data_IF_155707473955
#
_entry.id   IF_155707473955
#
_cell.length_a   1.000
_cell.length_b   1.000
_cell.length_c   1.000
_cell.angle_alpha   90.00
_cell.angle_beta   90.00
_cell.angle_gamma   90.00
#
_symmetry.space_group_name_H-M   'P 1'
#
loop_
_entity.id
_entity.type
_entity.pdbx_description
1 polymer ?
#
# COMPACT_ATOMS: atom_id res chain seq x y z
N UNK A 1 -10.34 -15.11 17.51
CA UNK A 1 -9.65 -14.17 16.52
C UNK A 1 -8.12 -13.58 16.44
N UNK A 2 -8.00 -13.29 17.55
CA UNK A 2 -6.51 -13.32 17.80
C UNK A 2 -5.51 -14.36 17.25
N UNK A 3 -5.75 -15.32 18.11
CA UNK A 3 -5.09 -16.64 17.86
C UNK A 3 -4.98 -16.94 16.70
N UNK A 4 -6.16 -17.25 15.72
CA UNK A 4 -5.98 -17.50 14.61
C UNK A 4 -5.07 -16.65 13.51
N UNK A 5 -4.89 -15.43 13.62
CA UNK A 5 -3.99 -14.28 12.70
C UNK A 5 -2.71 -14.88 13.50
N UNK A 6 -2.86 -14.81 14.62
CA UNK A 6 -1.09 -15.14 15.32
C UNK A 6 -0.90 -16.76 14.31
N UNK A 7 -1.44 -17.67 14.33
CA UNK A 7 -1.59 -18.78 14.30
C UNK A 7 -1.31 -18.86 12.26
N UNK A 8 -1.91 -17.98 11.86
CA UNK A 8 -1.64 -17.36 10.08
C UNK A 8 0.16 -17.04 10.06
N UNK A 9 0.76 -16.25 10.97
CA UNK A 9 1.52 -15.69 10.43
C UNK A 9 2.64 -16.39 10.85
N UNK A 10 2.67 -17.17 11.61
CA UNK A 10 3.63 -18.12 11.99
C UNK A 10 3.59 -19.04 11.21
N UNK A 11 2.79 -19.94 10.23
CA UNK A 11 3.02 -20.72 9.20
C UNK A 11 3.09 -20.03 8.03
N UNK A 12 3.43 -18.13 8.08
CA UNK A 12 3.65 -17.81 6.60
C UNK A 12 5.22 -17.24 7.35
N UNK A 13 5.68 -17.52 8.51
CA UNK A 13 7.33 -17.39 8.34
C UNK A 13 7.60 -18.40 8.28
N UNK A 14 7.32 -19.85 8.62
CA UNK A 14 7.43 -21.26 8.53
C UNK A 14 7.79 -21.25 7.17
N UNK A 15 6.71 -20.95 6.27
CA UNK A 15 6.81 -20.97 4.36
C UNK A 15 7.67 -20.08 4.03
N UNK A 16 7.95 -18.85 4.43
CA UNK A 16 9.18 -18.53 3.96
C UNK A 16 10.39 -19.08 4.22
N UNK A 17 10.66 -19.35 5.72
CA UNK A 17 12.09 -20.18 5.92
C UNK A 17 12.49 -21.50 4.84
N UNK A 18 10.97 -22.17 4.24
CA UNK A 18 11.33 -23.63 3.31
C UNK A 18 11.31 -23.24 2.45
N UNK A 19 10.85 -21.53 1.94
CA UNK A 19 11.41 -21.23 0.27
C UNK A 19 12.89 -20.93 0.81
N UNK A 20 13.32 -20.35 1.38
CA UNK A 20 15.07 -20.09 1.58
C UNK A 20 15.41 -21.23 1.86
N UNK A 21 15.35 -22.39 2.90
CA UNK A 21 15.70 -23.94 2.49
C UNK A 21 15.81 -24.25 1.16
N UNK A 22 14.82 -24.12 0.20
CA UNK A 22 15.08 -24.49 -0.89
C UNK A 22 15.88 -23.69 -2.27
N UNK A 23 15.99 -22.72 -1.85
CA UNK A 23 16.83 -21.97 -2.78
C UNK A 23 18.15 -22.10 -3.30
N UNK A 24 19.17 -22.94 -1.88
CA UNK A 24 20.67 -23.49 -2.06
C UNK A 24 20.56 -24.85 -2.72
N UNK A 25 19.21 -25.70 -2.65
CA UNK A 25 19.43 -26.75 -3.36
C UNK A 25 19.10 -26.76 -4.60
N UNK A 26 18.48 -25.45 -5.49
CA UNK A 26 18.46 -25.56 -7.01
C UNK A 26 19.75 -25.18 -7.51
N UNK A 27 20.78 -24.43 -6.62
CA UNK A 27 22.26 -24.01 -6.96
C UNK A 27 23.37 -25.13 -6.81
N UNK A 28 22.89 -26.40 -6.45
CA UNK A 28 23.98 -27.22 -6.66
C UNK A 28 24.97 -27.32 -5.31
N UNK A 29 23.94 -25.98 -4.56
CA UNK A 29 25.24 -26.38 -3.10
C UNK A 29 24.90 -26.93 -2.15
N UNK A 30 25.96 -27.69 -0.69
CA UNK A 30 24.90 -28.16 0.68
C UNK A 30 23.82 -27.65 0.87
N UNK A 31 22.99 -28.32 0.91
CA UNK A 31 21.65 -28.36 2.19
C UNK A 31 22.24 -28.10 3.43
N UNK A 32 21.84 -26.71 4.13
CA UNK A 32 22.08 -26.54 5.13
C UNK A 32 20.99 -26.71 5.57
N UNK A 33 21.55 -27.75 6.78
CA UNK A 33 20.01 -28.41 7.49
C UNK A 33 19.68 -27.62 8.29
N UNK A 34 19.77 -26.42 8.99
CA UNK A 34 19.47 -25.36 9.48
C UNK A 34 18.01 -24.70 9.28
N UNK A 35 18.57 -24.61 7.59
CA UNK A 35 17.04 -23.96 7.00
C UNK A 35 15.90 -24.71 7.24
N UNK A 36 16.03 -26.36 7.66
CA UNK A 36 14.68 -27.18 7.77
C UNK A 36 14.19 -27.45 8.72
N UNK A 37 15.41 -27.19 10.10
CA UNK A 37 15.17 -27.82 11.54
C UNK A 37 14.52 -26.41 11.89
N UNK A 38 14.84 -25.25 11.62
CA UNK A 38 14.96 -24.12 12.48
C UNK A 38 13.40 -24.01 12.28
N UNK A 39 12.60 -24.18 10.98
CA UNK A 39 10.84 -23.95 10.54
C UNK A 39 10.45 -25.27 11.22
N UNK A 40 10.59 -26.22 11.43
CA UNK A 40 10.33 -27.27 11.61
C UNK A 40 10.18 -27.06 13.27
N UNK A 41 11.02 -26.66 14.47
CA UNK A 41 11.04 -26.33 15.34
C UNK A 41 9.51 -25.11 15.73
N UNK A 42 10.39 -24.15 15.16
CA UNK A 42 9.10 -23.03 15.05
C UNK A 42 7.34 -23.40 14.95
N UNK A 43 7.29 -24.42 14.11
CA UNK A 43 5.96 -24.89 13.90
C UNK A 43 5.11 -25.84 14.90
N UNK A 44 6.51 -26.52 15.87
CA UNK A 44 6.18 -27.55 16.89
C UNK A 44 5.99 -26.70 17.79
N UNK A 45 6.72 -25.54 18.47
CA UNK A 45 6.88 -24.63 19.23
C UNK A 45 5.32 -23.92 19.02
N UNK A 46 4.95 -23.55 18.02
CA UNK A 46 3.78 -22.78 18.18
C UNK A 46 2.41 -23.77 18.76
N UNK A 47 2.42 -24.92 18.46
CA UNK A 47 1.77 -26.47 18.73
C UNK A 47 1.62 -26.21 20.40
N UNK A 48 2.47 -25.86 21.02
CA UNK A 48 3.06 -26.41 22.52
C UNK A 48 2.66 -25.15 23.42
N UNK A 49 3.39 -24.03 22.60
CA UNK A 49 3.61 -23.01 23.49
C UNK A 49 3.23 -21.34 22.94
N UNK A 50 2.16 -21.57 22.16
CA UNK A 50 1.64 -19.95 21.16
C UNK A 50 2.03 -18.95 22.38
N UNK A 51 1.32 -18.95 23.39
CA UNK A 51 1.90 -17.61 24.39
C UNK A 51 3.01 -16.99 24.33
N UNK A 52 4.11 -17.66 23.95
CA UNK A 52 5.59 -17.41 23.42
C UNK A 52 5.81 -16.21 22.42
N UNK A 53 4.76 -16.59 21.40
CA UNK A 53 4.97 -16.09 19.87
C UNK A 53 3.78 -14.94 19.78
N UNK A 54 2.92 -14.46 21.11
CA UNK A 54 2.31 -13.58 21.35
C UNK A 54 2.79 -12.08 21.06
N UNK A 55 4.37 -11.72 22.04
CA UNK A 55 4.98 -10.38 21.83
C UNK A 55 5.50 -10.33 20.77
N UNK A 56 6.14 -11.28 19.89
CA UNK A 56 6.75 -11.06 18.23
C UNK A 56 5.55 -10.98 17.32
N UNK A 57 4.41 -11.69 17.50
CA UNK A 57 3.33 -11.05 16.67
C UNK A 57 2.83 -9.17 16.73
N UNK A 58 2.67 -9.21 18.23
CA UNK A 58 2.57 -7.93 18.34
C UNK A 58 3.46 -6.47 18.16
N UNK A 59 4.74 -7.19 18.38
CA UNK A 59 5.59 -6.06 17.97
C UNK A 59 5.62 -6.00 15.95
N UNK A 60 5.47 -7.09 15.58
CA UNK A 60 5.12 -7.12 13.65
C UNK A 60 4.40 -6.42 13.86
N UNK A 61 2.98 -6.66 14.25
CA UNK A 61 2.28 -5.83 14.07
C UNK A 61 1.72 -4.65 14.13
N UNK A 62 2.89 -4.33 15.13
CA UNK A 62 2.55 -2.45 15.40
C UNK A 62 3.81 -1.98 14.17
N UNK A 63 4.68 -2.64 13.36
CA UNK A 63 5.75 -2.34 12.92
C UNK A 63 4.99 -1.98 10.95
N UNK A 64 3.82 -3.04 11.02
CA UNK A 64 3.36 -3.04 9.98
C UNK A 64 2.10 -1.77 10.04
N UNK A 65 1.70 -1.53 11.32
CA UNK A 65 0.68 -0.14 11.58
C UNK A 65 1.38 1.07 11.16
N UNK A 66 2.80 1.45 11.33
CA UNK A 66 3.34 2.33 11.05
C UNK A 66 3.93 1.94 9.81
N UNK A 67 4.70 1.11 8.85
CA UNK A 67 4.13 1.44 7.49
C UNK A 67 3.30 1.52 6.83
N UNK A 68 1.78 1.02 7.19
CA UNK A 68 0.53 1.30 6.29
C UNK A 68 0.16 2.86 6.49
N UNK A 69 0.65 3.58 7.84
CA UNK A 69 0.76 4.94 7.62
C UNK A 69 1.52 5.73 6.69
N UNK A 70 2.79 5.15 6.69
CA UNK A 70 3.75 5.49 6.03
C UNK A 70 3.96 6.34 4.47
N UNK A 71 3.58 4.24 4.23
CA UNK A 71 3.71 4.11 2.82
C UNK A 71 2.61 4.87 1.85
N UNK A 72 1.23 5.40 2.06
CA UNK A 72 0.35 5.87 0.91
C UNK A 72 1.08 7.37 1.01
N UNK A 73 1.47 8.21 1.82
CA UNK A 73 1.32 9.30 1.73
C UNK A 73 3.03 9.25 0.76
N UNK A 74 3.78 8.86 1.16
CA UNK A 74 4.63 8.85 0.71
C UNK A 74 4.97 8.10 -0.89
N UNK A 75 3.88 7.49 -1.31
CA UNK A 75 3.51 7.08 -3.00
C UNK A 75 2.53 7.85 -3.32
N UNK A 76 2.11 8.68 -2.47
CA UNK A 76 0.87 10.00 -3.08
C UNK A 76 2.18 10.82 -3.67
N UNK A 77 2.84 11.20 -2.94
CA UNK A 77 3.78 12.55 -2.76
C UNK A 77 4.69 11.76 -4.19
N UNK A 78 5.51 10.68 -4.28
CA UNK A 78 6.14 10.20 -5.80
C UNK A 78 5.02 10.86 -6.80
N UNK A 79 3.93 10.18 -6.86
CA UNK A 79 3.18 10.25 -7.84
C UNK A 79 2.52 11.93 -8.02
N UNK A 80 2.56 12.62 -7.20
CA UNK A 80 2.80 13.89 -7.20
C UNK A 80 3.47 14.83 -7.75
N UNK A 81 4.81 14.62 -7.65
CA UNK A 81 5.84 14.71 -8.11
C UNK A 81 5.83 14.75 -9.42
N UNK A 82 6.32 13.60 -9.50
CA UNK A 82 6.13 12.70 -10.87
C UNK A 82 5.42 12.70 -12.32
N UNK A 83 3.57 13.25 -11.67
CA UNK A 83 2.67 13.33 -12.95
C UNK A 83 1.96 15.02 -12.33
N UNK A 84 1.25 14.53 -11.38
CA UNK A 84 0.32 16.16 -11.25
C UNK A 84 1.39 17.43 -11.54
N UNK A 85 2.05 17.23 -10.42
CA UNK A 85 3.41 18.61 -10.50
C UNK A 85 4.13 19.05 -11.49
N UNK A 86 4.96 18.40 -12.62
CA UNK A 86 4.79 18.23 -13.91
C UNK A 86 4.24 19.05 -15.08
N UNK A 87 2.63 18.17 -15.38
CA UNK A 87 1.71 18.60 -16.10
C UNK A 87 1.06 19.93 -15.72
N UNK A 88 1.22 20.22 -14.19
CA UNK A 88 0.49 21.72 -13.88
C UNK A 88 1.48 22.62 -14.29
N UNK A 89 2.77 22.39 -13.98
CA UNK A 89 3.92 23.23 -14.70
C UNK A 89 4.33 23.69 -15.49
N UNK A 90 3.99 22.56 -16.66
CA UNK A 90 3.70 22.90 -18.36
C UNK A 90 2.74 23.44 -18.67
N UNK A 91 1.37 23.35 -17.74
CA UNK A 91 -0.03 23.82 -18.76
C UNK A 91 0.62 25.34 -18.24
N UNK A 92 1.40 25.47 -17.04
CA UNK A 92 1.88 26.82 -16.36
C UNK A 92 2.14 27.69 -17.57
N UNK A 93 3.31 26.75 -17.89
CA UNK A 93 4.50 27.30 -19.30
C UNK A 93 4.06 27.73 -20.53
N UNK A 94 2.94 27.20 -20.80
CA UNK A 94 1.76 27.09 -21.81
C UNK A 94 0.88 28.12 -21.75
N UNK A 95 0.48 29.05 -20.20
CA UNK A 95 -0.23 30.01 -20.09
C UNK A 95 -1.38 29.46 -20.23
N UNK A 96 -2.00 28.05 -20.27
CA UNK A 96 -3.14 27.44 -20.08
C UNK A 96 -3.58 27.37 -18.86
N UNK A 97 -4.98 28.49 -18.43
CA UNK A 97 -5.64 28.33 -17.48
C UNK A 97 -7.01 27.74 -17.45
N UNK A 98 -6.99 26.38 -17.48
CA UNK A 98 -8.07 25.08 -17.36
C UNK A 98 -8.92 25.59 -16.11
N UNK A 99 -8.75 26.48 -15.41
CA UNK A 99 -9.46 26.42 -13.92
C UNK A 99 -10.06 27.65 -13.88
N UNK A 100 -9.78 29.12 -15.01
CA UNK A 100 -10.27 30.59 -14.46
C UNK A 100 -9.50 30.65 -13.75
N UNK A 101 -8.58 30.66 -12.70
CA UNK A 101 -8.15 31.13 -11.87
C UNK A 101 -7.62 32.81 -11.85
N UNK A 102 -7.76 33.01 -12.81
CA UNK A 102 -7.39 34.77 -13.20
C UNK A 102 -8.24 35.37 -12.64
N UNK A 103 -8.29 36.52 -11.90
CA UNK A 103 -9.41 37.54 -11.36
C UNK A 103 -9.39 38.03 -12.55
N UNK A 104 -10.29 38.33 -13.34
CA UNK A 104 -10.73 39.29 -14.40
C UNK A 104 -11.44 40.69 -13.68
N UNK A 105 -10.85 41.66 -13.32
CA UNK A 105 -11.93 43.04 -12.70
C UNK A 105 -12.94 43.52 -13.77
N UNK A 106 -12.87 43.61 -14.80
CA UNK A 106 -13.91 43.80 -16.09
C UNK A 106 -14.94 43.13 -15.87
N UNK A 107 -15.08 41.89 -15.51
CA UNK A 107 -16.43 40.74 -15.76
C UNK A 107 -17.14 41.41 -14.59
N UNK A 108 -18.41 41.80 -15.06
CA UNK A 108 -19.61 41.71 -14.57
C UNK A 108 -20.02 40.29 -13.39
N UNK A 109 -19.34 39.30 -13.60
CA UNK A 109 -20.44 38.38 -13.49
C UNK A 109 -19.41 36.85 -13.71
N UNK A 110 -18.67 36.20 -12.86
CA UNK A 110 -18.03 35.23 -13.49
C UNK A 110 -19.16 33.53 -13.03
N UNK A 111 -20.32 34.21 -13.40
CA UNK A 111 -21.63 33.14 -13.68
C UNK A 111 -21.42 32.72 -14.90
N UNK A 112 -21.10 31.01 -15.56
CA UNK A 112 -21.26 30.13 -16.52
C UNK A 112 -22.59 30.04 -16.60
N UNK A 113 -23.33 30.65 -17.58
CA UNK A 113 -24.65 30.31 -18.51
C UNK A 113 -24.33 29.41 -18.56
N UNK A 114 -25.04 27.90 -18.75
CA UNK A 114 -25.61 27.23 -19.26
C UNK A 114 -26.57 27.30 -20.41
N UNK A 115 -25.84 26.73 -21.57
CA UNK A 115 -26.47 26.72 -23.10
C UNK A 115 -27.64 25.06 -23.16
N UNK A 116 -27.31 24.56 -22.24
CA UNK A 116 -28.38 22.92 -22.30
C UNK A 116 -29.94 23.27 -21.50
N UNK A 117 -30.69 23.03 -22.75
CA UNK A 117 -31.85 22.88 -22.55
C UNK A 117 -32.29 22.15 -21.14
N UNK A 118 -32.92 22.81 -20.50
CA UNK A 118 -33.44 22.28 -18.96
C UNK A 118 -33.99 21.23 -19.05
N UNK A 119 -33.25 19.64 -19.19
CA UNK A 119 -33.68 18.92 -19.03
C UNK A 119 -34.39 18.40 -17.34
N UNK A 120 -35.88 17.39 -17.55
CA UNK A 120 -36.20 16.76 -16.13
C UNK A 120 -35.37 15.52 -15.41
N UNK A 121 -34.80 16.18 -14.21
CA UNK A 121 -34.22 14.80 -13.74
C UNK A 121 -34.81 13.12 -13.44
N UNK A 122 -36.13 13.32 -14.18
CA UNK A 122 -36.74 11.85 -14.08
C UNK A 122 -36.39 10.97 -14.75
N UNK A 123 -34.84 10.93 -15.32
CA UNK A 123 -33.98 9.66 -16.38
C UNK A 123 -32.69 10.19 -15.76
N UNK A 124 -32.14 10.65 -14.98
CA UNK A 124 -30.77 10.82 -14.47
C UNK A 124 -30.21 9.43 -14.47
N UNK A 125 -30.22 8.25 -14.57
CA UNK A 125 -29.83 7.07 -14.17
C UNK A 125 -29.45 5.67 -15.32
#
# INVERSE_FOLDING_TARGET
>A
MKNSLQNQFIYLMCFIFLIFAFLPVLKSEKINIIFIIVPFVIFLMNMFFSKLFTPIFLAWMFIGKILEKIIPPIIMSIIFFTLFFPIGFFLKLIGKDLLNKKFEKEKESYWIIRNDEIQSMRYQF
#
